data_IF_947819907842
#
_entry.id   IF_947819907842
#
_cell.length_a   1.000
_cell.length_b   1.000
_cell.length_c   1.000
_cell.angle_alpha   90.00
_cell.angle_beta   90.00
_cell.angle_gamma   90.00
#
_symmetry.space_group_name_H-M   'P 1'
#
loop_
_entity.id
_entity.type
_entity.pdbx_description
1 polymer ?
#
# COMPACT_ATOMS: atom_id res chain seq x y z
N UNK A 1 -6.06 3.72 -4.27
CA UNK A 1 -5.18 3.00 -4.59
C UNK A 1 -5.97 1.69 -4.81
N UNK A 2 -5.48 1.68 -6.54
CA UNK A 2 -6.42 0.46 -7.24
C UNK A 2 -5.80 -0.89 -6.61
N UNK A 3 -6.03 -2.42 -5.91
CA UNK A 3 -5.49 -3.67 -5.50
C UNK A 3 -5.47 -4.23 -6.80
N UNK A 4 -4.52 -5.02 -6.93
CA UNK A 4 -3.03 -5.14 -5.78
C UNK A 4 -2.34 -3.62 -6.48
N UNK A 5 -1.31 -3.11 -5.36
CA UNK A 5 -1.05 -2.13 -5.09
C UNK A 5 0.42 -2.37 -5.18
N UNK A 6 1.44 -2.24 -6.00
CA UNK A 6 2.86 -1.51 -4.91
C UNK A 6 2.81 -0.70 -3.98
N UNK A 7 3.45 -0.86 -2.80
CA UNK A 7 3.42 0.27 -1.72
C UNK A 7 4.72 0.01 -1.02
N UNK A 8 5.35 1.14 -0.52
CA UNK A 8 6.10 1.05 0.60
C UNK A 8 5.38 0.47 2.23
N UNK A 9 6.16 0.23 3.06
CA UNK A 9 5.80 -0.24 4.13
C UNK A 9 6.41 0.40 5.57
N UNK A 10 5.53 1.05 6.12
CA UNK A 10 6.44 1.56 7.61
C UNK A 10 5.46 1.13 8.89
N UNK A 11 6.08 0.20 9.71
CA UNK A 11 5.72 -0.61 10.57
C UNK A 11 6.50 -0.50 12.01
N UNK A 12 6.17 -0.21 12.87
CA UNK A 12 6.96 -0.12 14.20
C UNK A 12 7.15 -1.28 15.11
N UNK A 13 6.40 -1.91 15.12
CA UNK A 13 6.21 -2.84 15.54
C UNK A 13 6.93 -4.30 15.40
N UNK A 14 7.17 -4.42 13.71
CA UNK A 14 8.22 -5.47 13.39
C UNK A 14 9.48 -4.16 12.45
N UNK A 15 9.85 -2.88 13.14
CA UNK A 15 10.73 -2.13 13.02
C UNK A 15 10.76 -1.63 11.10
N UNK A 16 10.18 -2.18 10.55
CA UNK A 16 9.99 -1.96 8.94
C UNK A 16 9.81 -0.48 8.90
N UNK A 17 11.01 -0.34 7.79
CA UNK A 17 11.53 1.36 7.58
C UNK A 17 11.32 1.24 5.91
N UNK A 18 9.91 1.68 5.42
CA UNK A 18 10.19 1.63 3.46
C UNK A 18 10.50 0.55 3.10
N UNK A 19 9.91 -0.78 3.95
CA UNK A 19 9.88 -1.96 3.17
C UNK A 19 8.93 -2.10 2.11
N UNK A 20 9.38 -2.87 0.70
CA UNK A 20 8.86 -2.73 -0.56
C UNK A 20 7.93 -3.85 -0.20
N UNK A 21 6.38 -3.86 -0.82
CA UNK A 21 5.17 -4.87 -1.39
C UNK A 21 4.40 -4.90 -2.18
N UNK A 22 3.75 -5.89 -1.62
CA UNK A 22 2.09 -5.46 -2.63
C UNK A 22 1.05 -5.62 -1.62
N UNK A 23 0.36 -4.49 -1.78
CA UNK A 23 -0.77 -4.36 -0.93
C UNK A 23 -1.91 -5.76 -2.01
N UNK A 24 -2.99 -6.28 -1.32
CA UNK A 24 -3.10 -7.00 -2.05
C UNK A 24 -4.87 -6.67 -1.62
N UNK A 25 -4.85 -6.72 -0.09
CA UNK A 25 -6.36 -5.98 0.46
C UNK A 25 -6.65 -4.95 2.09
N UNK A 26 -7.55 -4.62 1.65
CA UNK A 26 -7.71 -3.75 3.02
C UNK A 26 -8.83 -4.23 3.61
N UNK A 27 -8.55 -4.86 4.78
CA UNK A 27 -9.77 -5.75 5.82
C UNK A 27 -10.60 -4.49 6.55
N UNK A 28 -11.65 -5.29 5.90
CA UNK A 28 -12.42 -4.27 7.15
C UNK A 28 -12.49 -4.85 8.93
N UNK A 29 -11.77 -6.12 9.28
CA UNK A 29 -11.33 -6.38 10.35
C UNK A 29 -9.87 -5.22 10.92
N UNK A 30 -9.17 -4.58 10.31
CA UNK A 30 -8.54 -3.79 10.85
C UNK A 30 -6.79 -4.12 10.15
N UNK A 31 -6.77 -5.04 9.25
CA UNK A 31 -5.10 -5.27 8.93
C UNK A 31 -5.43 -5.01 7.35
N UNK A 32 -4.43 -4.74 6.69
CA UNK A 32 -3.37 -4.96 5.53
C UNK A 32 -3.13 -6.48 5.38
N UNK A 33 -3.35 -7.02 4.21
CA UNK A 33 -2.92 -7.70 3.51
C UNK A 33 -1.64 -7.67 2.54
N UNK A 34 -0.91 -7.90 2.53
CA UNK A 34 0.62 -7.70 2.00
C UNK A 34 1.58 -8.59 1.85
N UNK A 35 2.03 -8.96 0.38
CA UNK A 35 3.06 -9.57 0.63
C UNK A 35 4.16 -9.15 0.60
N UNK A 36 5.35 -9.43 1.38
CA UNK A 36 6.39 -8.47 1.42
C UNK A 36 7.52 -9.62 1.61
N UNK A 37 8.69 -8.99 1.38
CA UNK A 37 10.25 -9.74 1.10
C UNK A 37 10.94 -9.95 2.45
N UNK A 38 10.60 -10.96 3.59
CA UNK A 38 11.99 -10.97 4.17
C UNK A 38 12.69 -12.05 4.06
N UNK A 39 14.06 -11.50 3.95
CA UNK A 39 15.49 -12.00 3.54
C UNK A 39 15.46 -12.51 1.80
N UNK A 40 15.32 -13.63 1.68
CA UNK A 40 15.06 -13.96 0.01
C UNK A 40 13.69 -14.88 -0.14
N UNK A 41 13.27 -14.48 0.61
CA UNK A 41 11.48 -15.09 0.80
C UNK A 41 10.53 -14.30 0.41
N UNK A 42 9.59 -14.47 -0.32
CA UNK A 42 8.28 -13.54 -0.38
C UNK A 42 7.38 -14.09 0.89
N UNK A 43 6.52 -13.65 1.80
CA UNK A 43 5.59 -14.21 2.68
C UNK A 43 4.43 -13.46 2.62
N UNK A 44 3.40 -13.79 2.51
CA UNK A 44 2.09 -13.40 3.02
C UNK A 44 1.93 -12.57 4.67
N UNK A 45 1.39 -11.25 4.75
CA UNK A 45 1.85 -10.47 5.80
C UNK A 45 0.57 -9.71 6.06
N UNK A 46 0.12 -10.18 7.66
CA UNK A 46 -0.51 -8.88 7.94
C UNK A 46 -0.22 -8.05 8.59
N UNK A 47 -0.50 -6.91 8.44
CA UNK A 47 -0.16 -5.55 8.90
C UNK A 47 -0.91 -4.72 9.98
N UNK A 48 -1.22 -4.82 11.23
CA UNK A 48 -2.55 -4.03 11.79
C UNK A 48 -2.67 -2.52 11.01
N UNK A 49 -3.69 -1.69 10.72
CA UNK A 49 -3.82 -0.70 10.03
C UNK A 49 -3.43 0.50 11.38
N UNK A 50 -3.58 0.27 12.44
CA UNK A 50 -3.25 0.88 13.57
C UNK A 50 -1.32 0.86 13.27
N UNK A 51 -0.49 1.60 13.41
CA UNK A 51 0.42 1.72 13.54
C UNK A 51 1.62 1.51 12.27
N UNK A 52 0.60 0.91 11.36
CA UNK A 52 1.05 0.79 9.57
C UNK A 52 0.86 1.97 8.95
N UNK A 53 2.23 2.82 8.10
CA UNK A 53 1.51 3.11 6.97
C UNK A 53 2.08 2.55 6.05
N UNK A 54 0.98 2.65 4.84
CA UNK A 54 0.95 2.47 3.29
C UNK A 54 1.90 3.39 2.27
N UNK A 55 2.34 3.69 1.99
CA UNK A 55 2.61 4.56 0.56
C UNK A 55 2.67 4.04 -0.64
N UNK A 56 2.08 4.35 -1.40
CA UNK A 56 1.19 4.23 -2.96
C UNK A 56 3.10 4.46 -3.91
N UNK A 57 3.53 3.50 -4.47
CA UNK A 57 4.41 3.42 -5.49
C UNK A 57 4.14 4.16 -6.77
N UNK A 58 2.97 4.05 -7.21
CA UNK A 58 2.77 4.62 -8.11
C UNK A 58 1.72 5.93 -7.95
N UNK A 59 2.18 7.05 -8.36
CA UNK A 59 1.65 8.60 -8.32
C UNK A 59 0.81 8.55 -8.95
N UNK A 60 -0.87 8.53 -8.40
CA UNK A 60 -1.94 8.57 -9.20
C UNK A 60 -1.90 9.80 -9.94
N UNK A 61 -2.11 9.72 -11.15
CA UNK A 61 -2.61 10.70 -12.31
C UNK A 61 -3.76 11.95 -11.94
N UNK A 62 -3.44 12.66 -11.05
CA UNK A 62 -4.52 13.53 -10.66
C UNK A 62 -5.22 14.36 -11.96
N UNK A 63 -4.67 14.14 -13.06
CA UNK A 63 -4.73 15.04 -14.29
C UNK A 63 -5.44 14.94 -15.48
N UNK A 64 -6.77 14.19 -14.90
CA UNK A 64 -8.01 14.37 -16.28
C UNK A 64 -9.58 14.54 -15.07
N UNK A 65 -10.30 15.31 -15.17
CA UNK A 65 -11.48 15.61 -14.39
C UNK A 65 -11.46 17.27 -14.06
N UNK A 66 -11.80 18.13 -14.41
CA UNK A 66 -12.91 18.75 -15.54
C UNK A 66 -12.46 20.08 -15.96
N UNK A 67 -11.76 20.02 -17.45
CA UNK A 67 -12.01 21.24 -17.84
C UNK A 67 -12.51 21.61 -19.37
N UNK A 68 -13.63 20.73 -19.73
CA UNK A 68 -14.55 20.84 -20.79
C UNK A 68 -15.09 22.39 -20.27
N UNK A 69 -14.26 23.41 -20.80
CA UNK A 69 -15.13 24.67 -21.23
C UNK A 69 -16.46 24.07 -22.69
N UNK A 70 -17.60 24.63 -21.84
CA UNK A 70 -18.25 24.87 -22.55
C UNK A 70 -18.50 25.76 -23.84
N UNK A 71 -18.30 25.58 -25.15
CA UNK A 71 -18.54 26.68 -26.17
C UNK A 71 -19.94 27.19 -26.59
#
# INVERSE_FOLDING_TARGET
MELPAEVLIHNELLNVKGGKGTLLQVSSEGYYEVNLTFGERVHRTLFPIQGTVLICRQPEDITRQDLEIER
#
